data_IF_966579831641
#
_entry.id   IF_966579831641
#
_cell.length_a   1.000
_cell.length_b   1.000
_cell.length_c   1.000
_cell.angle_alpha   90.00
_cell.angle_beta   90.00
_cell.angle_gamma   90.00
#
_symmetry.space_group_name_H-M   'P 1'
#
loop_
_entity.id
_entity.type
_entity.pdbx_description
1 polymer ?
#
# COMPACT_ATOMS: atom_id res chain seq x y z
N UNK A 1 -2.23 13.00 9.80
CA UNK A 1 -2.34 11.82 9.80
C UNK A 1 -2.75 11.44 8.25
N UNK A 2 -2.28 10.55 8.27
CA UNK A 2 -3.10 10.44 6.67
C UNK A 2 -4.39 9.53 6.37
N UNK A 3 -5.25 10.16 5.81
CA UNK A 3 -6.69 9.33 5.04
C UNK A 3 -6.61 8.66 3.71
N UNK A 4 -7.05 7.37 4.24
CA UNK A 4 -7.39 5.94 3.13
C UNK A 4 -8.59 5.80 2.55
N UNK A 5 -8.77 5.74 1.53
CA UNK A 5 -10.26 5.21 1.22
C UNK A 5 -10.01 3.98 0.38
N UNK A 6 -10.98 2.95 0.46
CA UNK A 6 -10.48 1.64 0.05
C UNK A 6 -11.80 0.80 -0.24
N UNK A 7 -11.21 -0.80 -0.99
CA UNK A 7 -12.11 -1.86 -0.96
C UNK A 7 -11.60 -3.15 -0.18
N UNK A 8 -12.08 -3.73 0.14
CA UNK A 8 -12.06 -5.11 0.34
C UNK A 8 -12.32 -6.40 -0.81
N UNK A 9 -11.73 -7.38 -0.65
CA UNK A 9 -12.21 -8.23 -2.21
C UNK A 9 -11.89 -9.51 -1.80
N UNK A 10 -12.52 -10.18 -2.05
CA UNK A 10 -12.23 -12.00 -1.45
C UNK A 10 -10.80 -12.66 -2.11
N UNK A 11 -10.09 -11.93 -2.94
CA UNK A 11 -8.82 -12.73 -3.55
C UNK A 11 -8.07 -11.90 -2.99
N UNK A 12 -6.86 -12.65 -2.48
CA UNK A 12 -5.12 -12.45 -1.68
C UNK A 12 -4.10 -12.06 -3.02
N UNK A 13 -3.78 -10.78 -3.04
CA UNK A 13 -3.68 -9.49 -4.13
C UNK A 13 -1.97 -10.46 -4.08
N UNK A 14 -1.69 -11.36 -2.93
CA UNK A 14 -0.13 -12.05 -3.23
C UNK A 14 -0.14 -13.17 -3.53
N UNK A 15 -1.41 -14.02 -3.74
CA UNK A 15 -1.46 -15.10 -4.50
C UNK A 15 -1.63 -15.36 -6.21
N UNK A 16 -1.47 -14.08 -6.53
CA UNK A 16 -1.30 -13.76 -7.79
C UNK A 16 -1.33 -12.37 -8.39
N UNK A 17 -0.59 -12.34 -9.64
CA UNK A 17 -0.18 -12.25 -10.84
C UNK A 17 -0.61 -10.77 -10.45
N UNK A 18 0.68 -9.62 -11.47
CA UNK A 18 0.32 -8.14 -11.53
C UNK A 18 -1.29 -7.83 -12.55
N UNK A 19 -1.06 -8.99 -13.31
CA UNK A 19 -2.51 -9.03 -14.06
C UNK A 19 -3.33 -9.11 -12.94
N UNK A 20 -3.90 -9.58 -12.17
CA UNK A 20 -5.09 -9.78 -11.03
C UNK A 20 -4.73 -8.55 -9.93
N UNK A 21 -3.77 -8.33 -10.06
CA UNK A 21 -3.95 -6.62 -9.33
C UNK A 21 -4.54 -5.72 -10.19
N UNK A 22 -4.50 -5.96 -10.99
CA UNK A 22 -4.79 -4.58 -12.24
C UNK A 22 -6.47 -4.37 -11.91
N UNK A 23 -6.78 -5.99 -12.05
CA UNK A 23 -8.47 -6.34 -12.00
C UNK A 23 -8.96 -5.81 -11.02
N UNK A 24 -8.46 -5.84 -9.69
CA UNK A 24 -8.96 -5.10 -8.33
C UNK A 24 -8.35 -3.88 -8.31
N UNK A 25 -7.64 -3.18 -9.16
CA UNK A 25 -7.39 -1.84 -8.82
C UNK A 25 -8.38 -1.10 -9.64
N UNK A 26 -9.04 -1.45 -11.10
CA UNK A 26 -9.66 -1.54 -11.55
C UNK A 26 -11.62 -1.13 -10.89
N UNK A 27 -11.58 -2.33 -10.18
CA UNK A 27 -12.63 -2.20 -9.45
C UNK A 27 -12.77 -1.17 -8.45
N UNK A 28 -11.90 -0.50 -7.98
CA UNK A 28 -11.53 0.04 -7.21
C UNK A 28 -12.15 1.68 -7.97
N UNK A 29 -10.62 2.05 -8.92
CA UNK A 29 -11.14 2.90 -9.67
C UNK A 29 -12.78 3.14 -10.25
N UNK A 30 -13.30 1.92 -10.81
CA UNK A 30 -15.01 2.06 -11.05
C UNK A 30 -15.55 2.38 -10.05
N UNK A 31 -15.59 1.95 -8.65
CA UNK A 31 -16.33 2.51 -6.93
C UNK A 31 -15.76 3.95 -7.22
N UNK A 32 -14.86 4.26 -7.77
CA UNK A 32 -14.84 6.01 -7.08
C UNK A 32 -15.49 6.55 -8.64
N UNK A 33 -15.21 6.23 -9.79
CA UNK A 33 -15.98 6.98 -10.58
C UNK A 33 -17.36 6.80 -10.35
N UNK A 34 -18.00 6.31 -10.15
CA UNK A 34 -19.57 6.17 -9.65
C UNK A 34 -20.09 6.77 -8.79
N UNK A 35 -19.10 7.13 -7.97
CA UNK A 35 -19.08 8.16 -6.78
C UNK A 35 -18.71 9.59 -6.84
N UNK A 36 -18.36 9.75 -8.54
CA UNK A 36 -18.31 11.11 -9.03
C UNK A 36 -16.53 11.67 -8.51
N UNK A 37 -15.67 10.65 -8.03
CA UNK A 37 -14.85 11.05 -7.18
C UNK A 37 -13.81 11.29 -8.64
N UNK A 38 -12.96 12.65 -7.96
CA UNK A 38 -11.64 13.32 -9.57
C UNK A 38 -10.80 11.98 -9.75
N UNK A 39 -10.16 11.91 -10.82
CA UNK A 39 -9.44 11.12 -11.11
C UNK A 39 -7.81 11.40 -10.41
N UNK A 40 -7.60 12.54 -10.02
CA UNK A 40 -6.80 12.70 -9.06
C UNK A 40 -6.59 11.95 -7.71
N UNK A 41 -7.30 11.41 -7.51
CA UNK A 41 -7.19 10.17 -6.41
C UNK A 41 -6.87 8.83 -6.92
N UNK A 42 -6.50 8.65 -7.79
CA UNK A 42 -6.68 6.86 -8.51
C UNK A 42 -5.10 7.17 -8.75
N UNK A 43 -3.71 8.07 -8.50
CA UNK A 43 -2.48 7.78 -8.93
C UNK A 43 -1.93 6.75 -7.90
N UNK A 44 -2.23 7.12 -6.61
CA UNK A 44 -1.44 5.87 -5.62
C UNK A 44 -2.04 5.71 -4.73
N UNK A 45 -1.73 4.04 -5.57
CA UNK A 45 -2.95 3.16 -4.52
C UNK A 45 -2.09 2.46 -3.39
N UNK A 46 -2.44 1.70 -2.67
CA UNK A 46 -1.75 0.86 -1.78
C UNK A 46 -2.58 -0.50 -1.22
N UNK A 47 -1.62 -1.18 -0.61
CA UNK A 47 -2.07 -2.01 0.29
C UNK A 47 -1.70 -2.77 1.75
N UNK A 48 -2.10 -2.92 2.20
CA UNK A 48 -1.53 -3.33 3.73
C UNK A 48 -1.63 -4.87 4.30
N UNK A 49 -0.66 -4.86 5.38
CA UNK A 49 -0.64 -6.11 5.71
C UNK A 49 -0.86 -6.23 7.11
N UNK A 50 -1.41 -6.74 8.11
CA UNK A 50 -1.79 -6.62 9.57
C UNK A 50 -0.24 -6.75 10.32
N UNK A 51 -0.19 -6.24 11.25
CA UNK A 51 1.23 -6.45 11.59
C UNK A 51 1.75 -7.55 12.38
N UNK A 52 0.96 -8.94 12.60
CA UNK A 52 0.99 -10.57 13.11
C UNK A 52 1.77 -11.16 11.60
N UNK A 53 0.60 -10.24 10.67
CA UNK A 53 1.11 -11.15 8.92
C UNK A 53 2.79 -10.69 8.69
N UNK A 54 2.55 -9.22 9.25
CA UNK A 54 4.04 -8.81 8.94
C UNK A 54 5.56 -9.44 8.98
N UNK A 55 5.34 -9.63 10.88
CA UNK A 55 5.90 -9.94 11.81
C UNK A 55 6.29 -11.33 11.28
N UNK A 56 5.13 -12.27 11.10
CA UNK A 56 5.87 -13.58 10.39
C UNK A 56 5.58 -13.66 8.68
N UNK A 57 6.30 -12.65 8.39
CA UNK A 57 6.00 -12.62 6.64
C UNK A 57 4.80 -13.29 6.01
N UNK A 58 3.74 -12.90 6.47
CA UNK A 58 2.89 -13.52 5.81
C UNK A 58 2.15 -13.10 4.93
N UNK A 59 2.18 -13.32 3.30
CA UNK A 59 1.63 -11.67 2.45
C UNK A 59 0.33 -12.37 2.11
N UNK A 60 -0.86 -11.81 3.27
CA UNK A 60 -2.11 -12.02 3.34
C UNK A 60 -2.76 -10.38 3.09
N UNK A 61 -3.15 -9.91 2.40
CA UNK A 61 -4.31 -9.08 2.12
C UNK A 61 -5.13 -8.76 1.01
N UNK A 62 -6.26 -8.40 1.14
CA UNK A 62 -7.73 -8.60 0.12
C UNK A 62 -7.77 -6.93 0.39
N UNK A 63 -7.47 -5.99 0.82
CA UNK A 63 -7.40 -4.94 0.61
C UNK A 63 -6.56 -3.89 0.06
N UNK A 64 -7.58 -2.67 -1.05
CA UNK A 64 -6.36 -2.14 -1.64
C UNK A 64 -7.20 -0.72 -1.60
N UNK A 65 -6.48 0.55 -1.46
CA UNK A 65 -6.92 2.07 -1.08
C UNK A 65 -6.53 2.93 -2.31
N UNK A 66 -6.68 4.16 -1.72
CA UNK A 66 -5.89 5.43 -2.49
C UNK A 66 -6.16 6.40 -1.33
N UNK A 67 -5.02 7.36 -1.42
CA UNK A 67 -4.58 8.05 -0.40
C UNK A 67 -5.62 9.21 -0.28
N UNK A 68 -6.05 9.86 0.45
CA UNK A 68 -7.45 10.68 0.12
C UNK A 68 -6.79 12.07 0.92
N UNK A 69 -7.40 13.43 0.81
CA UNK A 69 -7.67 14.42 1.51
C UNK A 69 -8.90 14.73 2.12
N UNK A 70 -8.73 15.96 2.71
CA UNK A 70 -10.11 16.50 3.33
C UNK A 70 -11.22 17.01 2.42
N UNK A 71 -10.99 16.76 0.92
CA UNK A 71 -12.22 17.02 -0.10
C UNK A 71 -12.46 15.80 -0.55
N UNK A 72 -12.01 14.64 -0.18
CA UNK A 72 -13.17 13.57 -0.96
C UNK A 72 -14.29 13.96 -0.26
N UNK A 73 -15.10 13.24 -1.26
CA UNK A 73 -16.70 13.44 -1.11
C UNK A 73 -17.13 12.29 -0.18
N UNK A 74 -16.63 10.86 -0.02
CA UNK A 74 -17.17 9.66 0.84
C UNK A 74 -16.44 9.97 1.98
N UNK A 75 -16.62 10.77 2.39
CA UNK A 75 -16.10 11.45 4.25
C UNK A 75 -15.81 10.31 5.52
N UNK A 76 -17.18 9.68 5.13
CA UNK A 76 -17.87 8.45 6.45
C UNK A 76 -17.49 7.13 6.10
N UNK A 77 -16.54 7.00 4.65
CA UNK A 77 -15.07 5.89 4.66
C UNK A 77 -14.74 6.34 4.69
N UNK A 78 -13.90 7.11 5.11
CA UNK A 78 -12.41 7.27 4.61
C UNK A 78 -11.93 6.36 6.91
N UNK A 79 -10.59 5.82 6.23
CA UNK A 79 -10.28 5.49 7.50
C UNK A 79 -9.16 6.50 7.49
N UNK A 80 -8.61 6.53 9.19
CA UNK A 80 -6.88 7.07 8.97
C UNK A 80 -6.18 6.48 9.48
N UNK A 81 -4.76 6.49 8.94
CA UNK A 81 -3.60 6.03 9.47
C UNK A 81 -2.53 7.52 10.45
N UNK A 82 -2.52 7.39 11.54
CA UNK A 82 -2.57 7.84 12.57
C UNK A 82 -0.59 8.05 11.90
N UNK A 83 -0.55 9.34 12.67
CA UNK A 83 0.84 10.00 12.70
C UNK A 83 2.45 9.49 12.90
N UNK A 84 3.23 9.35 13.10
CA UNK A 84 4.34 8.79 14.11
C UNK A 84 5.80 8.42 13.00
N UNK A 85 6.50 7.58 13.66
CA UNK A 85 7.72 7.01 12.61
C UNK A 85 7.63 6.03 12.21
N UNK A 86 7.82 5.83 10.77
CA UNK A 86 8.19 4.99 9.93
C UNK A 86 9.13 4.52 9.25
N UNK A 87 9.64 3.17 9.49
CA UNK A 87 11.04 2.42 8.69
C UNK A 87 10.38 2.23 7.29
N UNK A 88 10.95 2.80 6.34
CA UNK A 88 10.44 2.89 5.13
C UNK A 88 11.90 1.84 4.10
N UNK A 89 11.58 1.28 3.12
CA UNK A 89 11.91 1.45 2.13
C UNK A 89 11.53 1.10 0.75
N UNK A 90 12.40 1.54 -0.52
CA UNK A 90 11.94 1.77 -1.70
C UNK A 90 12.75 1.07 -2.67
N UNK A 91 11.51 0.62 -3.80
CA UNK A 91 11.81 -0.38 -4.80
C UNK A 91 11.09 -0.03 -5.93
N UNK A 92 11.88 -0.61 -7.15
CA UNK A 92 10.97 0.00 -8.74
C UNK A 92 10.65 -1.28 -9.46
N UNK A 93 10.54 -2.60 -8.53
CA UNK A 93 9.83 -3.81 -9.04
C UNK A 93 8.99 -4.42 -8.26
N UNK A 94 7.94 -4.37 -8.35
CA UNK A 94 6.64 -4.96 -8.03
C UNK A 94 7.01 -6.52 -7.34
N UNK A 95 7.78 -7.08 -8.30
CA UNK A 95 8.45 -8.75 -7.95
C UNK A 95 9.01 -8.90 -6.89
N UNK A 96 9.25 -7.45 -6.23
CA UNK A 96 10.59 -8.15 -5.41
C UNK A 96 10.02 -7.20 -3.87
N UNK A 97 8.76 -6.94 -4.47
CA UNK A 97 8.37 -6.57 -3.08
C UNK A 97 8.27 -7.23 -1.87
N UNK A 98 8.05 -9.09 -1.75
CA UNK A 98 8.45 -9.89 -0.26
C UNK A 98 9.75 -9.66 0.06
N UNK A 99 10.39 -9.90 -0.80
CA UNK A 99 12.02 -9.94 -0.16
C UNK A 99 12.31 -8.90 0.06
N UNK A 100 11.50 -7.41 -0.31
CA UNK A 100 12.41 -6.13 0.16
C UNK A 100 11.28 -5.82 1.22
N UNK A 101 10.04 -6.53 2.01
CA UNK A 101 9.46 -6.52 3.03
C UNK A 101 10.09 -7.12 3.99
N UNK A 102 10.92 -8.29 3.88
CA UNK A 102 11.76 -9.37 4.86
C UNK A 102 13.20 -8.25 5.03
N UNK A 103 13.70 -7.57 4.12
CA UNK A 103 14.40 -6.87 4.20
C UNK A 103 14.35 -5.45 5.62
N UNK A 104 12.85 -5.04 4.71
CA UNK A 104 12.83 -3.84 6.05
C UNK A 104 12.44 -4.54 7.24
N UNK A 105 11.75 -5.48 7.98
CA UNK A 105 11.60 -6.51 8.98
C UNK A 105 13.15 -6.67 9.71
N UNK A 106 14.00 -7.42 9.04
CA UNK A 106 15.27 -7.04 9.24
C UNK A 106 16.14 -5.81 9.79
N UNK A 107 15.80 -5.03 8.86
CA UNK A 107 16.60 -3.91 9.24
C UNK A 107 15.46 -3.20 11.11
N UNK A 108 14.46 -3.64 11.05
CA UNK A 108 13.83 -2.49 12.13
C UNK A 108 14.18 -3.89 13.71
N UNK A 109 14.25 -5.07 13.33
CA UNK A 109 15.19 -5.94 14.35
C UNK A 109 16.85 -5.93 14.99
N UNK A 110 17.32 -5.59 13.22
CA UNK A 110 18.58 -5.26 13.49
C UNK A 110 18.75 -3.70 14.68
N UNK A 111 17.86 -3.08 14.41
CA UNK A 111 17.76 -1.53 14.69
C UNK A 111 17.31 -1.59 16.74
N UNK A 112 16.87 -3.08 16.61
CA UNK A 112 15.95 -2.69 17.59
C UNK A 112 14.60 -1.75 17.86
N UNK A 113 13.96 -1.56 16.85
CA UNK A 113 13.11 -1.25 16.84
C UNK A 113 11.88 -1.81 16.89
N UNK A 114 10.58 -1.81 17.80
CA UNK A 114 9.41 -2.36 17.77
C UNK A 114 8.04 -1.98 16.93
N UNK A 115 7.77 -2.93 16.31
CA UNK A 115 7.15 -2.47 14.94
C UNK A 115 5.63 -2.26 15.69
N UNK A 116 5.29 -1.40 15.48
CA UNK A 116 3.99 -0.34 15.84
C UNK A 116 2.32 -0.75 15.23
N UNK A 117 2.35 -0.83 14.11
CA UNK A 117 1.14 -1.19 13.74
C UNK A 117 1.52 -1.99 12.21
N UNK A 118 0.26 -1.30 11.31
CA UNK A 118 0.30 -2.46 9.80
C UNK A 118 0.86 -1.87 8.92
N UNK A 119 1.72 -3.12 8.06
CA UNK A 119 3.18 -2.84 7.09
C UNK A 119 1.46 -2.18 5.89
N UNK A 120 2.40 -0.91 5.09
CA UNK A 120 1.04 -0.32 3.92
C UNK A 120 2.50 -0.42 3.09
N UNK A 121 2.14 -1.27 1.70
CA UNK A 121 2.68 -1.18 0.69
C UNK A 121 2.46 0.27 -0.59
N UNK A 122 2.72 1.57 -0.93
CA UNK A 122 2.00 2.41 -1.23
C UNK A 122 2.90 2.35 -2.67
N UNK A 123 2.24 2.44 -3.78
CA UNK A 123 2.68 2.78 -4.91
C UNK A 123 2.47 4.63 -5.47
N UNK A 124 4.09 4.72 -5.33
CA UNK A 124 3.79 6.43 -5.48
C UNK A 124 4.20 6.74 -6.78
N UNK A 125 4.38 6.02 -7.98
CA UNK A 125 4.41 6.32 -9.31
C UNK A 125 4.02 5.54 -10.39
N UNK A 126 3.17 5.50 -11.15
CA UNK A 126 3.10 4.65 -12.29
C UNK A 126 3.61 5.82 -13.83
N UNK A 127 4.84 5.23 -13.77
CA UNK A 127 5.40 6.04 -15.00
C UNK A 127 5.21 5.26 -16.14
N UNK A 128 4.46 5.79 -17.01
CA UNK A 128 4.14 5.34 -18.35
C UNK A 128 4.58 6.14 -19.79
N UNK A 129 5.32 7.28 -19.18
CA UNK A 129 5.47 8.25 -20.24
C UNK A 129 6.28 7.63 -21.31
N UNK A 130 7.53 7.10 -21.60
CA UNK A 130 8.11 6.77 -22.88
C UNK A 130 8.16 5.18 -23.07
N UNK A 131 7.79 4.54 -22.17
CA UNK A 131 7.80 2.47 -22.77
C UNK A 131 6.42 2.13 -22.42
N UNK A 132 5.81 2.00 -23.66
CA UNK A 132 4.70 1.34 -23.73
C UNK A 132 4.79 -0.46 -22.94
N UNK A 133 5.96 -1.15 -22.91
CA UNK A 133 6.45 -2.61 -22.53
C UNK A 133 6.46 -2.83 -20.97
N UNK A 134 7.03 -1.56 -20.47
CA UNK A 134 7.24 -1.88 -18.86
C UNK A 134 6.41 -0.67 -18.33
N UNK A 135 5.82 -1.02 -17.35
CA UNK A 135 5.48 -0.07 -16.32
C UNK A 135 6.47 -0.13 -15.01
N UNK A 136 6.80 1.53 -14.88
CA UNK A 136 8.07 1.78 -14.11
C UNK A 136 6.68 2.03 -12.67
N UNK A 137 6.57 0.63 -11.79
CA UNK A 137 5.80 1.11 -10.26
C UNK A 137 7.14 1.51 -9.58
N UNK A 138 7.09 2.71 -8.79
CA UNK A 138 8.36 2.71 -7.84
C UNK A 138 7.08 2.56 -6.44
N UNK A 139 7.27 2.00 -5.85
CA UNK A 139 7.12 0.92 -4.38
C UNK A 139 7.36 1.55 -2.76
N UNK A 140 6.55 2.32 -2.16
CA UNK A 140 7.16 2.63 -1.01
C UNK A 140 6.80 1.75 -0.08
N UNK A 141 7.45 0.72 1.30
CA UNK A 141 7.57 0.12 1.97
C UNK A 141 7.32 0.41 3.30
N UNK A 142 6.61 0.71 4.35
CA UNK A 142 6.61 1.15 4.94
C UNK A 142 5.78 0.39 6.15
N UNK A 143 6.64 0.90 7.81
CA UNK A 143 5.43 0.37 9.00
C UNK A 143 5.95 1.06 10.02
N UNK A 144 5.24 1.40 10.91
CA UNK A 144 5.09 2.38 12.11
C UNK A 144 6.11 1.40 12.94
N UNK A 145 6.80 2.63 13.48
CA UNK A 145 8.17 1.74 14.74
C UNK A 145 8.10 2.47 15.90
N UNK A 146 8.32 2.43 16.80
CA UNK A 146 8.65 2.83 18.33
C UNK A 146 10.13 2.51 18.12
N UNK A 147 10.39 3.49 18.81
CA UNK A 147 12.22 3.34 19.46
C UNK A 147 12.06 2.51 20.46
N UNK A 148 12.71 1.52 20.99
CA UNK A 148 13.01 0.44 22.65
C UNK A 148 14.25 1.69 22.50
N UNK A 149 14.27 1.88 24.19
CA UNK A 149 15.70 2.01 24.72
C UNK A 149 16.11 1.19 25.81
#
# INVERSE_FOLDING_TARGET
>A
PRKIYGIETDLNFYDHDIDTYEVILKKLKMRLLEHNVPPVYYCNAGTVLKKEDFLQQRFVSNKIFVFVDEHFPLRNEVEMIENGMYACVYLDEFSDEQEFAGRLLKYCQDQEYEIAGDYICETMTEFNVFDTEKRSMFLRLQVPVNFTK
#
